data_IF_675458634042
#
_entry.id   IF_675458634042
#
_cell.length_a   1.000
_cell.length_b   1.000
_cell.length_c   1.000
_cell.angle_alpha   90.00
_cell.angle_beta   90.00
_cell.angle_gamma   90.00
#
_symmetry.space_group_name_H-M   'P 1'
#
loop_
_entity.id
_entity.type
_entity.pdbx_description
1 polymer ?
#
# COMPACT_ATOMS: atom_id res chain seq x y z
N UNK A 1 12.97 7.39 4.71
CA UNK A 1 12.28 6.90 5.39
C UNK A 1 11.29 7.28 6.21
N UNK A 2 10.21 7.18 6.24
CA UNK A 2 8.47 8.00 6.49
C UNK A 2 8.51 7.26 7.86
N UNK A 3 8.83 8.04 9.03
CA UNK A 3 8.23 7.80 11.00
C UNK A 3 6.13 8.05 10.43
N UNK A 4 6.30 6.84 11.57
CA UNK A 4 4.43 7.43 11.93
C UNK A 4 3.47 7.45 10.22
N UNK A 5 3.55 6.44 9.72
CA UNK A 5 1.59 6.82 8.91
C UNK A 5 0.93 5.95 9.41
N UNK A 6 -0.29 5.98 9.44
CA UNK A 6 -2.04 5.31 9.36
C UNK A 6 -2.33 4.54 7.66
N UNK A 7 -3.00 4.11 7.66
CA UNK A 7 -3.42 3.31 6.21
C UNK A 7 -3.62 4.04 5.18
N UNK A 8 -4.64 5.29 5.73
CA UNK A 8 -5.37 5.90 4.87
C UNK A 8 -4.49 7.23 3.76
N UNK A 9 -3.03 7.51 5.05
CA UNK A 9 -1.65 8.39 4.38
C UNK A 9 -1.49 7.39 3.25
N UNK A 10 -0.98 6.38 3.96
CA UNK A 10 -0.45 5.63 2.56
C UNK A 10 -1.42 5.04 1.47
N UNK A 11 -2.62 4.81 1.84
CA UNK A 11 -3.73 4.42 0.49
C UNK A 11 -3.45 6.18 -0.26
N UNK A 12 -3.70 7.05 0.39
CA UNK A 12 -3.62 8.07 -0.52
C UNK A 12 -2.47 8.27 -1.52
N UNK A 13 -1.28 8.25 -1.04
CA UNK A 13 0.19 8.34 -1.72
C UNK A 13 0.32 7.00 -2.12
N UNK A 14 0.05 6.34 -2.22
CA UNK A 14 -0.32 5.02 -3.11
C UNK A 14 -1.22 5.44 -4.39
N UNK A 15 -2.43 5.84 -4.09
CA UNK A 15 -3.01 6.51 -5.39
C UNK A 15 -2.83 7.37 -6.51
N UNK A 16 -2.01 8.43 -5.65
CA UNK A 16 -1.72 9.83 -6.26
C UNK A 16 -0.22 8.54 -7.43
N UNK A 17 0.16 8.05 -6.87
CA UNK A 17 1.70 7.71 -7.50
C UNK A 17 1.25 6.94 -8.54
N UNK A 18 -0.20 5.68 -8.31
CA UNK A 18 0.09 5.21 -9.40
C UNK A 18 -0.93 5.48 -10.38
N UNK A 19 -2.16 6.67 -10.33
CA UNK A 19 -2.27 7.78 -11.20
C UNK A 19 -1.26 8.19 -12.10
N UNK A 20 -0.32 8.68 -11.44
CA UNK A 20 0.81 9.71 -12.07
C UNK A 20 1.55 8.69 -13.22
N UNK A 21 1.61 7.50 -12.82
CA UNK A 21 2.42 6.36 -13.29
C UNK A 21 1.15 6.09 -14.69
N UNK A 22 0.07 5.60 -14.55
CA UNK A 22 -0.46 5.85 -15.66
C UNK A 22 -0.54 6.87 -16.63
N UNK A 23 -0.65 8.45 -16.28
CA UNK A 23 -0.80 9.48 -17.23
C UNK A 23 0.71 9.80 -17.59
N UNK A 24 1.88 9.57 -16.84
CA UNK A 24 2.84 10.01 -17.49
C UNK A 24 4.15 8.75 -17.84
N UNK A 25 3.69 7.62 -17.61
CA UNK A 25 4.51 6.30 -17.94
C UNK A 25 5.91 6.66 -16.93
N UNK A 26 6.19 7.77 -16.90
CA UNK A 26 7.46 7.58 -15.39
C UNK A 26 7.86 6.53 -14.85
N UNK A 27 8.69 5.71 -14.77
CA UNK A 27 8.81 4.40 -13.90
C UNK A 27 9.48 5.48 -12.26
N UNK A 28 9.58 6.66 -12.39
CA UNK A 28 9.72 6.47 -10.57
C UNK A 28 8.40 6.93 -10.04
N UNK A 29 7.40 6.77 -10.42
CA UNK A 29 6.18 7.27 -9.74
C UNK A 29 5.29 5.60 -9.79
N UNK A 30 5.40 4.69 -10.74
CA UNK A 30 5.71 3.40 -10.45
C UNK A 30 6.42 2.57 -9.39
N UNK A 31 7.71 3.00 -9.62
CA UNK A 31 8.53 2.43 -7.87
C UNK A 31 8.20 3.21 -6.78
N UNK A 32 7.64 4.56 -6.77
CA UNK A 32 6.93 4.78 -5.85
C UNK A 32 5.70 4.13 -5.12
N UNK A 33 4.59 3.92 -6.34
CA UNK A 33 3.57 3.23 -5.80
C UNK A 33 3.84 1.65 -5.24
N UNK A 34 4.74 1.22 -5.81
CA UNK A 34 5.58 -0.24 -5.32
C UNK A 34 6.38 -0.30 -3.76
N UNK A 35 6.90 1.00 -3.44
CA UNK A 35 7.67 1.54 -2.44
C UNK A 35 6.07 1.50 -1.27
N UNK A 36 4.91 1.65 -1.86
CA UNK A 36 3.68 1.91 -0.84
C UNK A 36 3.13 0.82 -0.74
N UNK A 37 3.29 -0.42 -2.11
CA UNK A 37 2.50 -1.56 -1.78
C UNK A 37 3.19 -2.29 -0.53
N UNK A 38 4.76 -2.31 -0.68
CA UNK A 38 5.62 -2.98 0.15
C UNK A 38 5.43 -2.85 1.80
N UNK A 39 5.03 -1.36 1.87
CA UNK A 39 4.78 -1.12 3.20
C UNK A 39 3.85 -1.80 3.68
N UNK A 40 2.91 -1.82 3.04
CA UNK A 40 1.37 -2.87 3.52
C UNK A 40 1.90 -4.27 4.03
N UNK A 41 2.96 -4.70 3.19
CA UNK A 41 3.85 -6.16 2.94
C UNK A 41 4.76 -6.38 4.37
N UNK A 42 4.91 -5.24 5.13
CA UNK A 42 5.78 -5.46 6.33
C UNK A 42 7.32 -4.58 5.91
N UNK A 43 7.18 -3.90 5.26
CA UNK A 43 8.53 -3.36 4.36
C UNK A 43 8.61 -1.76 5.45
N UNK A 44 8.09 -2.22 6.84
CA UNK A 44 8.01 -0.75 7.67
C UNK A 44 9.04 -0.89 8.39
N UNK A 45 8.96 0.17 9.50
CA UNK A 45 10.36 0.08 10.14
C UNK A 45 9.71 -1.11 11.71
N UNK A 46 8.74 -1.75 11.32
CA UNK A 46 8.18 -2.65 12.47
C UNK A 46 8.55 -4.40 11.79
N UNK A 47 8.93 -4.60 10.27
CA UNK A 47 9.04 -5.93 9.78
C UNK A 47 7.82 -6.37 9.30
N UNK A 48 6.62 -5.82 10.47
CA UNK A 48 5.82 -6.46 10.09
C UNK A 48 4.43 -6.67 9.26
N UNK A 49 3.34 -7.11 9.06
CA UNK A 49 2.64 -6.90 7.66
C UNK A 49 1.36 -6.11 8.09
N UNK A 50 0.95 -5.17 7.57
CA UNK A 50 -0.30 -4.32 8.50
C UNK A 50 -1.66 -5.03 7.06
N UNK A 51 -1.17 -5.60 5.97
CA UNK A 51 -2.22 -5.71 5.31
C UNK A 51 -2.01 -7.40 4.96
N UNK A 52 -3.32 -8.47 5.21
CA UNK A 52 -3.11 -10.05 4.95
C UNK A 52 -4.25 -9.94 3.36
N UNK A 53 -3.54 -10.53 2.60
CA UNK A 53 -3.75 -10.61 1.50
C UNK A 53 -5.16 -12.13 1.44
N UNK A 54 -4.76 -12.96 2.59
CA UNK A 54 -5.34 -14.05 2.50
C UNK A 54 -6.76 -13.79 2.87
N UNK A 55 -7.06 -12.94 3.92
CA UNK A 55 -8.02 -12.85 3.90
C UNK A 55 -9.10 -11.55 4.19
N UNK A 56 -8.36 -10.22 3.41
CA UNK A 56 -8.74 -9.17 3.61
C UNK A 56 -8.59 -8.11 4.85
N UNK A 57 -7.82 -9.33 5.66
CA UNK A 57 -7.63 -8.00 6.87
C UNK A 57 -6.63 -6.89 6.91
N UNK A 58 -6.91 -5.47 7.68
CA UNK A 58 -5.71 -4.49 7.62
C UNK A 58 -6.04 -3.96 8.81
N UNK A 59 -4.68 -3.51 9.38
CA UNK A 59 -3.97 -3.53 10.74
C UNK A 59 -4.23 -1.59 10.37
N UNK A 60 -4.83 -0.74 11.50
CA UNK A 60 -5.00 0.81 10.97
C UNK A 60 -4.14 1.72 10.74
N UNK A 61 -2.85 0.87 10.76
CA UNK A 61 -1.06 1.13 10.54
C UNK A 61 -0.27 1.29 12.19
N UNK A 62 0.64 1.82 11.91
CA UNK A 62 1.64 2.39 13.27
C UNK A 62 1.50 3.11 13.55
N UNK A 63 1.41 3.08 14.98
CA UNK A 63 1.12 3.94 16.02
C UNK A 63 2.13 3.91 17.30
N UNK A 64 3.08 4.77 17.81
CA UNK A 64 3.84 4.68 18.79
C UNK A 64 5.08 3.62 18.69
N UNK A 65 5.47 3.39 17.75
CA UNK A 65 6.17 2.10 17.09
C UNK A 65 5.54 0.95 17.49
N UNK A 66 4.39 0.44 17.33
CA UNK A 66 3.79 -0.90 17.82
C UNK A 66 2.72 -0.69 16.46
N UNK A 67 2.11 -2.17 15.64
CA UNK A 67 1.07 -2.64 15.12
C UNK A 67 -0.33 -2.39 15.45
N UNK A 68 -0.91 -1.63 15.06
CA UNK A 68 -2.05 -1.48 15.46
C UNK A 68 -2.49 -2.84 16.00
N UNK A 69 -3.68 -2.84 16.88
CA UNK A 69 -4.39 -3.77 17.25
C UNK A 69 -5.68 -3.99 16.66
N UNK A 70 -6.19 -2.85 16.32
CA UNK A 70 -7.66 -2.10 15.23
C UNK A 70 -7.72 -2.71 14.10
N UNK A 71 -8.82 -3.17 13.54
CA UNK A 71 -8.75 -3.42 11.92
C UNK A 71 -10.01 -3.48 11.76
N UNK A 72 -10.02 -1.70 11.52
CA UNK A 72 -11.14 -1.25 11.06
C UNK A 72 -11.36 -1.66 9.44
N UNK A 73 -12.97 -1.34 9.12
CA UNK A 73 -13.78 -1.87 7.79
C UNK A 73 -12.74 -0.67 6.42
N UNK A 74 -12.65 0.34 6.64
CA UNK A 74 -12.49 1.43 5.91
C UNK A 74 -10.62 1.23 5.81
N UNK A 75 -9.48 0.49 6.65
CA UNK A 75 -8.36 0.35 6.33
C UNK A 75 -8.37 -1.11 5.52
N UNK A 76 -9.34 -1.63 5.69
CA UNK A 76 -9.17 -3.26 5.31
C UNK A 76 -9.75 -2.65 3.20
N UNK A 77 -10.53 -1.81 2.91
CA UNK A 77 -11.08 -1.13 1.41
C UNK A 77 -10.15 -0.66 1.22
N UNK A 78 -9.11 0.50 1.74
CA UNK A 78 -7.89 0.96 1.36
C UNK A 78 -6.89 0.22 1.07
N UNK A 79 -6.39 -0.83 2.07
CA UNK A 79 -5.82 -1.53 1.84
C UNK A 79 -5.95 -2.52 0.26
N UNK A 80 -7.02 -3.01 0.55
CA UNK A 80 -7.44 -3.83 -1.04
C UNK A 80 -7.80 -2.83 -2.45
N UNK A 81 -7.86 -1.88 -1.99
CA UNK A 81 -7.82 -1.06 -3.47
C UNK A 81 -6.00 -1.09 -3.94
N UNK A 82 -5.60 -0.99 -3.39
CA UNK A 82 -3.95 -0.41 -3.12
C UNK A 82 -3.45 -1.67 -3.81
N UNK A 83 -4.16 -3.21 -3.22
CA UNK A 83 -3.51 -4.29 -3.81
C UNK A 83 -4.09 -4.84 -5.05
N UNK A 84 -5.32 -4.34 -5.44
CA UNK A 84 -6.09 -4.35 -7.19
C UNK A 84 -5.32 -3.88 -7.81
N UNK A 85 -4.85 -2.73 -7.58
CA UNK A 85 -3.65 -1.36 -8.18
C UNK A 85 -2.65 -2.15 -8.67
N UNK A 86 -2.10 -3.00 -7.34
CA UNK A 86 -0.70 -3.86 -7.41
C UNK A 86 -0.95 -5.12 -8.99
N UNK A 87 -1.93 -5.78 -8.56
CA UNK A 87 -2.49 -6.56 -9.80
C UNK A 87 -2.44 -5.90 -11.13
N UNK A 88 -3.50 -4.86 -11.21
CA UNK A 88 -3.44 -4.39 -12.57
C UNK A 88 -2.26 -4.12 -13.25
N UNK A 89 -1.07 -3.19 -12.30
CA UNK A 89 0.10 -2.68 -12.57
C UNK A 89 0.93 -3.99 -12.90
N UNK A 90 0.89 -5.61 -12.35
CA UNK A 90 1.67 -5.96 -13.10
C UNK A 90 0.95 -6.86 -13.68
N UNK A 91 0.04 -7.10 -14.46
CA UNK A 91 -1.00 -7.81 -15.39
C UNK A 91 -0.41 -7.01 -17.00
N UNK A 92 -0.25 -5.50 -16.58
CA UNK A 92 -0.20 -4.42 -17.89
C UNK A 92 1.11 -4.32 -18.05
N UNK A 93 2.41 -5.19 -17.18
CA UNK A 93 3.57 -5.66 -17.65
C UNK A 93 4.08 -7.03 -18.31
N UNK A 94 2.69 -7.61 -18.40
CA UNK A 94 3.04 -9.05 -18.71
C UNK A 94 2.25 -8.91 -20.41
N UNK A 95 1.87 -7.89 -20.92
CA UNK A 95 1.44 -8.08 -22.21
C UNK A 95 2.25 -7.73 -23.60
N UNK A 96 3.83 -8.36 -22.93
CA UNK A 96 4.41 -7.95 -23.94
C UNK A 96 5.93 -9.41 -23.70
#
# INVERSE_FOLDING_TARGET
MVHNRNVHEMHMWGYHEFEAYIITRKEKYKKMFLDCCAWFDGKSQLGERIYNRLNGACRDGIKDGKLSKDCGAESAIEAGSVELRRIILQEQSFKY
#
